data_IF_895591948790
#
_entry.id   IF_895591948790
#
_cell.length_a   1.000
_cell.length_b   1.000
_cell.length_c   1.000
_cell.angle_alpha   90.00
_cell.angle_beta   90.00
_cell.angle_gamma   90.00
#
_symmetry.space_group_name_H-M   'P 1'
#
loop_
_entity.id
_entity.type
_entity.pdbx_description
1 polymer ?
#
# COMPACT_ATOMS: atom_id res chain seq x y z
N UNK A 1 11.41 46.96 1.37
CA UNK A 1 11.52 45.20 0.66
C UNK A 1 12.77 44.73 1.95
N UNK A 2 12.89 43.61 2.37
CA UNK A 2 13.42 42.86 3.96
C UNK A 2 13.45 41.53 2.67
N UNK A 3 15.04 42.32 2.37
CA UNK A 3 15.99 40.57 1.91
C UNK A 3 16.32 39.95 2.57
N UNK A 4 16.19 40.19 3.67
CA UNK A 4 17.13 39.06 4.74
C UNK A 4 16.52 38.14 5.24
N UNK A 5 14.61 38.21 4.86
CA UNK A 5 13.79 36.65 4.95
C UNK A 5 14.00 35.62 3.72
N UNK A 6 14.90 34.92 4.43
CA UNK A 6 15.09 33.80 3.60
C UNK A 6 13.68 33.18 2.96
N UNK A 7 13.25 33.11 1.46
CA UNK A 7 12.03 32.58 0.97
C UNK A 7 11.68 30.94 1.85
N UNK A 8 10.36 31.50 2.02
CA UNK A 8 9.74 29.80 2.00
C UNK A 8 9.98 28.88 1.22
N UNK A 9 10.36 27.61 2.39
CA UNK A 9 10.80 26.81 1.21
C UNK A 9 9.01 26.32 0.64
N UNK A 10 8.92 26.29 -0.75
CA UNK A 10 8.32 25.90 -1.73
C UNK A 10 7.91 24.49 -1.46
N UNK A 11 7.06 24.06 -1.00
CA UNK A 11 6.10 22.81 -0.66
C UNK A 11 5.93 21.76 -1.65
N UNK A 12 6.80 21.30 -2.54
CA UNK A 12 6.49 20.52 -3.78
C UNK A 12 5.41 19.68 -3.09
N UNK A 13 3.61 19.78 -3.81
CA UNK A 13 3.29 18.78 -3.59
C UNK A 13 3.01 17.56 -4.49
N UNK A 14 2.71 16.24 -4.74
CA UNK A 14 2.72 16.09 -6.21
C UNK A 14 1.24 15.99 -6.81
N UNK A 15 2.04 15.98 -8.31
CA UNK A 15 0.77 16.13 -9.18
C UNK A 15 -0.58 15.49 -9.59
N UNK A 16 -1.39 16.27 -9.87
CA UNK A 16 -2.65 15.75 -9.63
C UNK A 16 -2.61 14.13 -10.93
N UNK A 17 -1.64 13.90 -11.93
CA UNK A 17 -1.19 12.91 -12.61
C UNK A 17 -0.47 11.56 -11.92
N UNK A 18 0.37 12.46 -10.81
CA UNK A 18 0.86 11.23 -10.03
C UNK A 18 -0.22 10.76 -8.78
N UNK A 19 -1.24 11.62 -8.43
CA UNK A 19 -2.28 11.31 -7.47
C UNK A 19 -3.35 10.31 -7.82
N UNK A 20 -3.31 10.10 -9.38
CA UNK A 20 -4.04 9.28 -10.06
C UNK A 20 -3.50 7.96 -10.22
N UNK A 21 -2.19 8.13 -10.62
CA UNK A 21 -1.15 7.04 -10.77
C UNK A 21 -1.22 6.04 -9.34
N UNK A 22 -0.72 6.71 -8.19
CA UNK A 22 -1.28 6.23 -6.88
C UNK A 22 -2.57 5.97 -6.36
N UNK A 23 -4.10 6.30 -6.73
CA UNK A 23 -5.10 6.38 -6.77
C UNK A 23 -5.11 4.74 -7.53
N UNK A 24 -4.86 4.61 -8.68
CA UNK A 24 -4.90 3.51 -9.42
C UNK A 24 -4.17 2.35 -9.38
N UNK A 25 -2.95 2.50 -8.73
CA UNK A 25 -2.42 1.40 -7.88
C UNK A 25 -2.64 0.73 -6.90
N UNK A 26 -3.31 1.78 -5.94
CA UNK A 26 -3.50 1.31 -4.24
C UNK A 26 -5.21 0.30 -5.10
N UNK A 27 -5.75 1.02 -5.61
CA UNK A 27 -6.82 0.19 -5.94
C UNK A 27 -6.83 -1.50 -6.70
N UNK A 28 -5.72 -1.10 -7.30
CA UNK A 28 -5.12 -2.55 -7.62
C UNK A 28 -4.98 -3.48 -6.71
N UNK A 29 -4.02 -2.73 -6.02
CA UNK A 29 -3.28 -3.84 -4.87
C UNK A 29 -4.80 -4.22 -4.12
N UNK A 30 -5.44 -3.12 -3.72
CA UNK A 30 -6.77 -3.91 -3.35
C UNK A 30 -7.33 -5.02 -4.07
N UNK A 31 -8.08 -4.71 -5.15
CA UNK A 31 -8.22 -6.13 -6.01
C UNK A 31 -6.96 -7.03 -5.56
N UNK A 32 -6.05 -7.39 -6.55
CA UNK A 32 -5.18 -8.11 -6.10
C UNK A 32 -5.03 -8.76 -4.92
N UNK A 33 -5.32 -8.22 -3.48
CA UNK A 33 -5.48 -8.80 -2.30
C UNK A 33 -6.58 -9.59 -2.10
N UNK A 34 -7.85 -9.11 -2.38
CA UNK A 34 -8.96 -9.83 -2.74
C UNK A 34 -8.68 -10.57 -3.43
N UNK A 35 -8.22 -11.04 -4.56
CA UNK A 35 -8.25 -11.99 -5.72
C UNK A 35 -7.46 -13.17 -4.71
N UNK A 36 -6.17 -12.77 -4.28
CA UNK A 36 -5.29 -13.46 -3.44
C UNK A 36 -5.88 -14.51 -2.33
N UNK A 37 -6.59 -13.39 -1.71
CA UNK A 37 -7.45 -13.90 -0.02
C UNK A 37 -8.78 -15.25 -0.75
N UNK A 38 -8.93 -14.51 -1.66
CA UNK A 38 -10.19 -15.35 -2.37
C UNK A 38 -9.51 -16.89 -2.78
N UNK A 39 -8.47 -16.75 -3.46
CA UNK A 39 -7.86 -17.97 -4.28
C UNK A 39 -7.71 -18.52 -2.90
N UNK A 40 -6.95 -18.44 -1.73
CA UNK A 40 -6.27 -18.79 -0.90
C UNK A 40 -7.17 -19.71 -0.02
N UNK A 41 -8.50 -18.87 -0.21
CA UNK A 41 -9.84 -19.79 0.82
C UNK A 41 -10.10 -20.99 -0.14
N UNK A 42 -10.53 -20.81 -1.47
CA UNK A 42 -10.58 -22.05 -2.43
C UNK A 42 -9.87 -23.28 -2.78
N UNK A 43 -9.02 -22.85 -2.66
CA UNK A 43 -7.40 -23.98 -2.47
C UNK A 43 -7.34 -24.89 -1.09
N UNK A 44 -7.82 -24.36 -0.46
CA UNK A 44 -8.16 -25.09 1.17
C UNK A 44 -6.71 -24.57 1.73
N UNK A 45 -5.97 -23.33 1.53
CA UNK A 45 -4.81 -22.72 2.20
C UNK A 45 -5.28 -21.59 2.57
N UNK A 46 -6.20 -20.99 3.44
CA UNK A 46 -6.22 -19.36 3.58
C UNK A 46 -5.13 -18.85 4.14
N UNK A 47 -5.25 -17.83 4.09
CA UNK A 47 -3.97 -16.56 4.56
C UNK A 47 -4.67 -16.55 5.45
N UNK A 48 -3.47 -16.00 6.76
CA UNK A 48 -3.74 -15.97 8.01
C UNK A 48 -4.51 -15.38 8.71
N UNK A 49 -4.55 -14.00 7.83
CA UNK A 49 -6.12 -13.18 8.69
C UNK A 49 -7.68 -13.51 8.25
N UNK A 50 -7.62 -14.30 7.29
CA UNK A 50 -9.04 -14.89 6.53
C UNK A 50 -9.38 -15.73 7.55
N UNK A 51 -8.25 -17.06 8.20
CA UNK A 51 -9.10 -18.01 8.92
C UNK A 51 -9.47 -19.21 7.36
N UNK A 52 -9.41 -20.42 8.26
CA UNK A 52 -10.24 -21.46 7.17
C UNK A 52 -11.63 -21.38 7.20
N UNK A 53 -12.00 -21.84 5.48
CA UNK A 53 -13.59 -21.80 4.99
C UNK A 53 -14.34 -22.72 5.80
N UNK A 54 -14.28 -23.07 6.90
CA UNK A 54 -14.94 -23.91 7.97
C UNK A 54 -15.74 -22.90 9.01
N UNK A 55 -14.89 -22.03 9.48
CA UNK A 55 -14.90 -20.71 10.09
C UNK A 55 -15.50 -19.53 9.73
N UNK A 56 -16.12 -18.65 10.21
CA UNK A 56 -16.61 -17.16 9.78
C UNK A 56 -14.90 -16.08 10.15
N UNK A 57 -14.48 -15.29 9.05
CA UNK A 57 -13.12 -14.60 8.63
C UNK A 57 -13.39 -13.78 10.58
N UNK A 58 -12.47 -13.69 11.18
CA UNK A 58 -12.41 -12.61 12.25
C UNK A 58 -12.85 -11.27 12.09
N UNK A 59 -13.58 -10.33 12.02
CA UNK A 59 -13.22 -9.15 11.44
C UNK A 59 -12.29 -8.52 12.16
N UNK A 60 -11.68 -8.46 13.26
CA UNK A 60 -10.32 -8.01 13.94
C UNK A 60 -9.22 -8.37 12.83
N UNK A 61 -8.94 -9.41 12.32
CA UNK A 61 -8.05 -9.53 11.69
C UNK A 61 -8.12 -9.36 10.18
N UNK A 62 -9.34 -9.40 9.69
CA UNK A 62 -9.45 -8.45 8.32
C UNK A 62 -9.07 -6.91 8.36
N UNK A 63 -9.20 -6.32 9.65
CA UNK A 63 -8.99 -4.77 9.92
C UNK A 63 -7.52 -4.57 9.57
N UNK A 64 -7.01 -5.32 9.39
CA UNK A 64 -5.26 -5.13 9.51
C UNK A 64 -4.98 -5.21 7.77
N UNK A 65 -5.02 -5.78 6.86
CA UNK A 65 -5.14 -6.18 5.70
C UNK A 65 -5.84 -4.65 4.91
N UNK A 66 -7.35 -4.51 5.44
CA UNK A 66 -8.04 -3.63 4.97
C UNK A 66 -7.43 -2.38 5.44
N UNK A 67 -6.75 -1.78 6.49
CA UNK A 67 -6.18 -0.59 6.98
C UNK A 67 -5.02 -0.75 6.02
N UNK A 68 -3.87 -1.54 5.86
CA UNK A 68 -3.15 -1.26 4.88
C UNK A 68 -3.43 -0.62 3.48
N UNK A 69 -4.34 -0.97 3.00
CA UNK A 69 -4.89 -0.79 1.65
C UNK A 69 -5.23 0.48 1.90
N UNK A 70 -6.33 1.07 2.42
CA UNK A 70 -7.26 1.88 2.87
C UNK A 70 -6.54 3.20 3.26
N UNK A 71 -5.38 3.19 4.17
CA UNK A 71 -4.85 4.54 4.36
C UNK A 71 -4.00 5.10 3.27
N UNK A 72 -3.24 4.62 2.44
CA UNK A 72 -2.38 4.95 1.22
C UNK A 72 -3.48 5.64 0.50
N UNK A 73 -5.11 5.22 0.28
CA UNK A 73 -6.07 5.69 -0.62
C UNK A 73 -6.79 6.56 -0.15
N UNK A 74 -6.79 6.76 1.24
CA UNK A 74 -7.34 8.25 2.00
C UNK A 74 -6.27 9.33 1.76
N UNK A 75 -5.05 8.71 2.15
CA UNK A 75 -3.85 9.82 2.23
C UNK A 75 -3.84 10.69 0.86
N UNK A 76 -3.79 9.96 -0.32
CA UNK A 76 -3.71 10.21 -1.36
C UNK A 76 -4.51 11.27 -2.19
N UNK A 77 -6.16 11.23 -1.31
CA UNK A 77 -7.45 11.46 -2.03
C UNK A 77 -7.45 12.76 -0.95
N UNK A 78 -7.05 12.63 0.69
CA UNK A 78 -7.53 13.68 1.48
C UNK A 78 -6.55 14.48 1.69
N UNK A 79 -4.92 13.77 1.98
CA UNK A 79 -4.13 13.99 2.62
C UNK A 79 -2.77 14.11 1.60
N UNK A 80 -2.26 15.12 0.56
CA UNK A 80 -1.65 14.67 -0.60
C UNK A 80 -0.38 14.44 -0.16
N UNK A 81 0.40 15.63 0.94
CA UNK A 81 1.51 15.94 1.41
C UNK A 81 2.03 14.82 2.38
N UNK A 82 0.82 13.41 2.82
CA UNK A 82 1.42 12.52 3.49
C UNK A 82 1.49 11.06 2.83
N UNK A 83 0.46 11.71 1.46
CA UNK A 83 0.42 9.99 0.28
C UNK A 83 2.07 8.84 0.50
N UNK A 84 3.00 9.92 -0.11
CA UNK A 84 4.49 9.33 0.19
C UNK A 84 4.49 8.07 1.29
N UNK A 85 4.65 8.75 2.28
CA UNK A 85 5.35 8.59 3.73
C UNK A 85 4.35 7.47 4.02
N UNK A 86 2.94 7.73 3.85
CA UNK A 86 1.70 6.67 3.93
C UNK A 86 2.43 5.80 3.15
N UNK A 87 2.17 5.55 1.89
CA UNK A 87 2.17 4.62 0.71
C UNK A 87 3.76 3.52 1.13
N UNK A 88 4.90 4.51 1.12
CA UNK A 88 6.02 3.78 1.33
C UNK A 88 6.13 2.77 3.05
N UNK A 89 5.38 3.31 3.77
CA UNK A 89 5.04 2.37 5.34
C UNK A 89 4.16 1.59 4.72
N UNK A 90 3.25 1.41 3.92
CA UNK A 90 2.11 0.82 3.55
C UNK A 90 2.76 -0.53 3.19
N UNK A 91 3.55 -0.27 2.27
CA UNK A 91 4.12 -1.07 1.35
C UNK A 91 5.08 -1.91 2.40
N UNK A 92 5.78 -1.69 2.73
CA UNK A 92 6.55 -2.15 3.68
C UNK A 92 5.95 -3.44 4.73
N UNK A 93 5.05 -2.35 5.58
CA UNK A 93 4.15 -3.18 6.14
C UNK A 93 3.26 -4.63 5.09
N UNK A 94 3.07 -4.27 3.91
CA UNK A 94 2.22 -5.25 3.21
C UNK A 94 3.36 -6.78 2.90
N UNK A 95 4.38 -6.12 2.30
CA UNK A 95 5.47 -7.32 2.26
C UNK A 95 5.67 -7.48 3.33
N UNK A 96 5.96 -7.22 5.04
CA UNK A 96 6.02 -8.14 6.00
C UNK A 96 4.93 -8.98 6.41
N UNK A 97 3.89 -8.42 5.85
CA UNK A 97 3.07 -9.59 6.29
C UNK A 97 2.97 -11.20 5.45
N UNK A 98 3.50 -10.58 3.80
CA UNK A 98 3.82 -11.45 2.93
C UNK A 98 4.43 -12.56 3.50
N UNK A 99 5.91 -12.09 3.89
CA UNK A 99 7.14 -12.63 4.17
C UNK A 99 6.47 -13.49 5.61
N UNK A 100 5.63 -13.39 6.85
CA UNK A 100 5.19 -13.91 8.06
C UNK A 100 3.83 -15.28 7.33
N UNK A 101 3.80 -14.70 6.12
CA UNK A 101 3.13 -16.75 5.50
C UNK A 101 3.66 -17.29 5.08
N UNK A 102 5.44 -17.27 4.67
CA UNK A 102 6.30 -17.74 4.07
C UNK A 102 6.05 -19.59 4.44
N UNK A 103 6.30 -19.57 5.95
CA UNK A 103 6.25 -20.81 6.25
C UNK A 103 5.31 -21.47 5.84
N UNK A 104 4.09 -20.71 6.29
CA UNK A 104 2.30 -21.16 5.95
C UNK A 104 2.04 -21.92 4.66
N UNK A 105 2.45 -20.77 3.57
CA UNK A 105 1.76 -20.60 2.71
C UNK A 105 2.91 -19.97 1.79
N UNK A 106 3.60 -20.34 0.70
CA UNK A 106 4.33 -20.05 0.25
C UNK A 106 4.15 -19.27 -1.21
N UNK A 107 3.05 -19.90 -1.41
CA UNK A 107 2.63 -19.47 -2.94
C UNK A 107 1.55 -18.13 -2.42
N UNK A 108 1.13 -17.90 -1.62
CA UNK A 108 0.60 -16.80 -1.11
C UNK A 108 1.38 -15.86 -0.63
N UNK A 109 2.30 -16.34 -0.28
CA UNK A 109 3.59 -15.42 0.66
C UNK A 109 4.30 -14.73 -0.41
N UNK A 110 4.58 -15.71 -1.79
CA UNK A 110 4.89 -14.59 -2.90
C UNK A 110 3.91 -14.01 -3.91
N UNK A 111 3.12 -14.31 -4.11
CA UNK A 111 2.17 -13.37 -4.56
C UNK A 111 1.91 -11.93 -3.39
N UNK A 112 1.68 -11.91 -2.12
CA UNK A 112 1.36 -10.78 -1.71
C UNK A 112 2.83 -10.02 -1.43
N UNK A 113 3.98 -10.96 -1.39
CA UNK A 113 5.32 -10.31 -1.49
C UNK A 113 5.61 -9.16 -2.95
N UNK A 114 4.87 -9.86 -3.87
CA UNK A 114 5.05 -8.93 -5.23
C UNK A 114 4.12 -7.76 -5.61
N UNK A 115 2.98 -8.24 -5.05
CA UNK A 115 2.17 -7.04 -4.71
C UNK A 115 3.00 -5.82 -4.01
N UNK A 116 3.27 -6.33 -2.90
CA UNK A 116 3.79 -5.15 -1.85
C UNK A 116 5.19 -4.51 -2.27
N UNK A 117 5.68 -4.94 -3.24
CA UNK A 117 7.09 -4.95 -4.32
C UNK A 117 6.28 -3.58 -5.43
N UNK A 118 5.45 -4.03 -5.84
CA UNK A 118 4.61 -3.06 -7.12
C UNK A 118 4.18 -2.00 -6.22
N UNK A 119 3.83 -1.91 -5.38
CA UNK A 119 3.68 -0.65 -4.70
C UNK A 119 4.67 0.57 -3.86
N UNK A 120 5.61 -0.22 -3.32
CA UNK A 120 6.38 0.25 -3.15
C UNK A 120 7.68 1.11 -4.33
N UNK A 121 7.33 -0.43 -5.48
CA UNK A 121 8.00 0.56 -6.76
C UNK A 121 7.44 1.78 -6.98
N UNK A 122 5.99 1.92 -7.25
CA UNK A 122 5.25 3.17 -7.34
C UNK A 122 5.39 4.20 -6.32
N UNK A 123 5.80 3.87 -5.47
CA UNK A 123 6.14 5.41 -4.28
C UNK A 123 7.52 5.78 -4.38
N UNK A 124 7.98 4.75 -4.91
CA UNK A 124 9.53 5.07 -4.84
C UNK A 124 9.72 6.09 -6.40
N UNK A 125 8.82 5.56 -7.45
CA UNK A 125 8.56 6.47 -8.53
C UNK A 125 8.46 8.02 -8.31
N UNK A 126 6.87 7.83 -7.47
CA UNK A 126 6.70 9.15 -6.63
C UNK A 126 7.72 10.04 -6.41
N UNK A 127 8.43 9.33 -5.23
CA UNK A 127 9.85 10.44 -4.54
C UNK A 127 10.76 10.82 -5.62
N UNK A 128 11.21 9.77 -6.45
CA UNK A 128 12.02 10.83 -7.55
C UNK A 128 11.55 11.55 -8.33
N UNK A 129 10.55 11.66 -8.71
CA UNK A 129 10.01 12.88 -9.43
C UNK A 129 9.67 13.97 -8.56
N UNK A 130 9.39 13.87 -7.87
CA UNK A 130 9.15 14.94 -6.52
C UNK A 130 10.81 15.79 -6.56
N UNK A 131 11.51 15.34 -6.07
CA UNK A 131 12.91 15.30 -6.81
C UNK A 131 13.62 16.18 -7.21
N UNK A 132 12.83 15.62 -8.57
CA UNK A 132 13.82 16.79 -9.77
C UNK A 132 13.06 17.75 -10.15
N UNK A 133 11.86 18.26 -9.15
CA UNK A 133 11.17 19.73 -9.13
C UNK A 133 11.61 20.49 -8.23
N UNK A 134 12.30 20.10 -6.96
CA UNK A 134 12.75 20.51 -6.26
C UNK A 134 13.99 21.89 -7.05
#
# INVERSE_FOLDING_TARGET
>A
MDFDTPPEPIEVLPSDGWRTVSTITWAGVFGALLAVAISSRTIGRPIWWLGPSSTPASPFLITIPLAIVLLPLVATLRYPRHMTTVSWVCSLALIATGIAELASNPAVSLAVVIIGIAALTESIAVVVVMRQYR
#
